data_IF_580781617286
#
_entry.id   IF_580781617286
#
_cell.length_a   1.000
_cell.length_b   1.000
_cell.length_c   1.000
_cell.angle_alpha   90.00
_cell.angle_beta   90.00
_cell.angle_gamma   90.00
#
_symmetry.space_group_name_H-M   'P 1'
#
loop_
_entity.id
_entity.type
_entity.pdbx_description
1 polymer ?
#
# COMPACT_ATOMS: atom_id res chain seq x y z
N UNK A 1 -24.75 9.29 -0.73
CA UNK A 1 -24.63 8.87 -2.42
C UNK A 1 -24.20 10.08 -3.28
N UNK A 2 -25.41 11.43 -3.45
CA UNK A 2 -24.86 11.96 -4.30
C UNK A 2 -23.79 12.28 -5.00
N UNK A 3 -22.84 13.31 -3.18
CA UNK A 3 -21.53 13.54 -3.07
C UNK A 3 -20.69 12.53 -3.69
N UNK A 4 -20.57 11.34 -3.47
CA UNK A 4 -19.67 10.20 -3.62
C UNK A 4 -19.85 10.28 -5.49
N UNK A 5 -20.71 10.04 -5.97
CA UNK A 5 -21.52 10.00 -7.80
C UNK A 5 -20.95 11.08 -8.07
N UNK A 6 -20.75 12.22 -7.75
CA UNK A 6 -20.78 13.63 -8.31
C UNK A 6 -18.93 13.80 -8.17
N UNK A 7 -18.61 13.67 -7.41
CA UNK A 7 -16.70 13.32 -6.88
C UNK A 7 -16.07 12.28 -7.80
N UNK A 8 -16.84 11.10 -8.19
CA UNK A 8 -16.26 10.08 -9.16
C UNK A 8 -16.57 11.07 -10.70
N UNK A 9 -17.48 11.20 -10.98
CA UNK A 9 -17.69 12.12 -12.14
C UNK A 9 -16.46 13.22 -12.72
N UNK A 10 -16.78 13.55 -11.75
CA UNK A 10 -15.20 15.25 -11.42
C UNK A 10 -13.68 14.19 -11.61
N UNK A 11 -13.72 13.44 -11.20
CA UNK A 11 -12.68 12.35 -11.16
C UNK A 11 -12.24 12.12 -12.62
N UNK A 12 -13.60 11.24 -12.90
CA UNK A 12 -13.31 10.79 -14.72
C UNK A 12 -13.17 11.19 -15.31
N UNK A 13 -13.70 13.15 -15.40
CA UNK A 13 -13.71 13.91 -16.19
C UNK A 13 -11.93 14.56 -16.34
N UNK A 14 -11.58 14.94 -14.89
CA UNK A 14 -10.13 15.21 -14.79
C UNK A 14 -9.11 14.69 -15.39
N UNK A 15 -9.59 13.22 -15.27
CA UNK A 15 -8.59 12.28 -16.42
C UNK A 15 -8.87 12.32 -17.47
N UNK A 16 -9.76 12.22 -18.21
CA UNK A 16 -10.16 12.62 -19.71
C UNK A 16 -9.15 14.52 -20.20
N UNK A 17 -9.48 15.18 -19.22
CA UNK A 17 -8.70 16.65 -20.06
C UNK A 17 -7.20 16.56 -19.63
N UNK A 18 -6.84 15.27 -18.94
CA UNK A 18 -5.39 15.26 -18.51
C UNK A 18 -5.34 16.50 -17.19
N UNK A 19 -6.06 16.90 -16.44
CA UNK A 19 -6.04 17.65 -15.28
C UNK A 19 -5.52 16.98 -14.17
N UNK A 20 -4.16 16.48 -14.15
CA UNK A 20 -3.36 15.54 -13.04
C UNK A 20 -3.35 15.85 -11.85
N UNK A 21 -3.64 17.97 -11.42
CA UNK A 21 -3.70 18.21 -10.23
C UNK A 21 -5.26 18.26 -9.71
N UNK A 22 -5.87 18.11 -10.39
CA UNK A 22 -7.42 18.38 -10.29
C UNK A 22 -8.04 16.70 -10.13
N UNK A 23 -7.59 15.78 -11.02
CA UNK A 23 -7.60 14.56 -10.76
C UNK A 23 -7.05 14.02 -9.14
N UNK A 24 -5.75 13.98 -8.77
CA UNK A 24 -5.35 13.84 -7.97
C UNK A 24 -6.07 14.28 -6.23
N UNK A 25 -6.60 15.56 -7.03
CA UNK A 25 -7.55 16.59 -4.97
C UNK A 25 -8.44 15.60 -5.49
N UNK A 26 -9.25 15.56 -6.29
CA UNK A 26 -10.53 14.84 -6.15
C UNK A 26 -10.63 13.11 -5.60
N UNK A 27 -9.55 12.67 -6.25
CA UNK A 27 -9.10 11.88 -5.35
C UNK A 27 -8.44 11.25 -3.90
N UNK A 28 -8.46 12.10 -3.77
CA UNK A 28 -8.17 12.11 -2.58
C UNK A 28 -9.06 12.81 -1.09
N UNK A 29 -9.68 13.62 -2.04
CA UNK A 29 -11.22 13.93 -1.14
C UNK A 29 -11.78 13.01 -1.36
N UNK A 30 -11.96 12.11 -2.46
CA UNK A 30 -12.71 10.79 -2.57
C UNK A 30 -12.79 10.05 -0.85
N UNK A 31 -11.34 9.57 -0.97
CA UNK A 31 -10.66 8.51 -0.22
C UNK A 31 -10.46 9.41 0.60
N UNK A 32 -10.61 10.55 1.52
CA UNK A 32 -10.60 11.60 2.30
C UNK A 32 -11.96 10.95 3.46
N UNK A 33 -13.38 10.94 2.39
CA UNK A 33 -14.84 10.75 3.13
C UNK A 33 -14.46 9.59 3.91
N UNK A 34 -14.20 8.45 3.68
CA UNK A 34 -14.13 7.70 4.64
C UNK A 34 -13.36 7.33 6.03
N UNK A 35 -12.26 8.31 5.73
CA UNK A 35 -11.14 8.64 6.62
C UNK A 35 -12.04 8.85 8.16
N UNK A 36 -13.54 10.33 7.19
CA UNK A 36 -13.73 11.18 8.28
C UNK A 36 -14.23 10.29 9.24
N UNK A 37 -15.01 9.19 8.67
CA UNK A 37 -16.11 8.55 9.44
C UNK A 37 -15.59 7.90 10.68
N UNK A 38 -14.54 7.97 10.70
CA UNK A 38 -13.43 7.03 12.05
C UNK A 38 -12.41 7.95 12.17
N UNK A 39 -12.37 9.35 12.11
CA UNK A 39 -11.73 9.95 12.78
C UNK A 39 -11.95 10.48 13.97
N UNK A 40 -11.02 10.48 15.10
CA UNK A 40 -11.33 11.00 16.51
C UNK A 40 -9.74 12.40 16.57
N UNK A 41 -10.32 13.41 17.16
CA UNK A 41 -9.46 14.36 17.38
C UNK A 41 -8.85 14.37 18.69
N UNK A 42 -7.95 15.06 18.71
CA UNK A 42 -7.55 15.37 20.07
C UNK A 42 -7.88 16.51 20.45
N UNK A 43 -8.68 16.57 21.60
CA UNK A 43 -9.27 17.81 22.30
C UNK A 43 -8.78 17.74 23.76
N UNK A 44 -7.88 18.78 24.81
CA UNK A 44 -7.96 19.00 25.80
C UNK A 44 -7.19 17.48 26.51
N UNK A 45 -6.48 17.23 25.73
CA UNK A 45 -5.39 15.47 26.09
C UNK A 45 -6.85 14.12 26.08
N UNK A 46 -7.42 14.55 25.15
CA UNK A 46 -8.57 13.29 25.23
C UNK A 46 -8.81 13.16 23.33
N UNK A 47 -9.51 12.17 23.07
CA UNK A 47 -9.88 11.30 21.57
C UNK A 47 -10.71 12.01 21.50
N UNK A 48 -11.50 12.77 20.57
CA UNK A 48 -13.53 13.11 20.57
C UNK A 48 -13.45 12.81 19.20
N UNK A 49 -14.99 12.41 19.28
CA UNK A 49 -15.48 12.00 18.09
C UNK A 49 -16.41 13.73 17.66
N UNK A 50 -15.83 13.78 16.06
CA UNK A 50 -16.25 14.87 15.35
C UNK A 50 -17.90 14.94 14.70
N UNK A 51 -18.23 15.76 14.51
CA UNK A 51 -19.59 16.24 13.50
C UNK A 51 -19.75 14.96 12.59
N UNK A 52 -18.40 14.33 12.20
CA UNK A 52 -18.77 13.61 10.60
C UNK A 52 -18.27 12.33 11.30
N UNK A 53 -18.17 11.69 12.81
CA UNK A 53 -17.75 10.83 13.26
C UNK A 53 -18.99 9.70 13.12
N UNK A 54 -18.46 8.71 12.09
CA UNK A 54 -19.90 7.73 12.18
C UNK A 54 -19.15 6.17 11.95
N UNK A 55 -18.45 5.38 12.94
CA UNK A 55 -18.19 4.33 12.63
C UNK A 55 -18.18 3.56 12.22
N UNK A 56 -19.93 3.18 12.15
CA UNK A 56 -20.80 2.31 11.58
C UNK A 56 -20.47 2.23 10.09
N UNK A 57 -20.65 3.39 9.75
CA UNK A 57 -20.07 3.38 8.27
C UNK A 57 -18.87 3.64 7.59
N UNK A 58 -18.21 3.50 7.84
CA UNK A 58 -17.00 3.35 8.01
C UNK A 58 -16.42 1.77 8.44
N UNK A 59 -16.82 1.48 9.20
CA UNK A 59 -16.87 -0.14 9.49
C UNK A 59 -17.28 -0.93 8.24
N UNK A 60 -18.87 -0.31 7.94
CA UNK A 60 -19.34 -0.98 6.56
C UNK A 60 -18.57 -0.68 5.29
N UNK A 61 -17.97 0.24 4.87
CA UNK A 61 -16.71 0.52 3.89
C UNK A 61 -15.52 -0.60 3.51
N UNK A 62 -15.21 -0.52 4.88
CA UNK A 62 -14.33 -1.65 5.34
C UNK A 62 -14.31 -3.04 5.35
N UNK A 63 -15.51 -3.24 5.66
CA UNK A 63 -15.89 -4.68 5.57
C UNK A 63 -16.51 -5.12 4.35
N UNK A 64 -17.16 -4.66 3.11
CA UNK A 64 -17.29 -5.30 2.34
C UNK A 64 -16.08 -4.58 1.10
N UNK A 65 -15.19 -3.75 1.56
CA UNK A 65 -14.07 -3.82 0.33
C UNK A 65 -13.26 -5.11 0.86
N UNK A 66 -13.05 -5.45 2.24
CA UNK A 66 -12.16 -6.42 2.36
C UNK A 66 -13.09 -8.29 2.06
N UNK A 67 -14.43 -8.12 2.33
CA UNK A 67 -15.05 -9.09 2.03
C UNK A 67 -15.47 -9.68 0.17
N UNK A 68 -15.19 -8.53 -0.57
CA UNK A 68 -15.09 -8.45 -2.49
C UNK A 68 -13.77 -9.13 -2.37
N UNK A 69 -12.73 -8.72 -1.72
CA UNK A 69 -11.49 -8.94 -2.04
C UNK A 69 -11.28 -10.89 -1.54
N UNK A 70 -11.69 -10.65 -0.02
CA UNK A 70 -11.48 -12.39 -0.02
C UNK A 70 -12.15 -13.06 -0.73
N UNK A 71 -13.28 -12.55 -1.55
CA UNK A 71 -13.82 -13.60 -2.30
C UNK A 71 -13.71 -13.88 -3.44
N UNK A 72 -12.59 -12.82 -4.20
CA UNK A 72 -11.86 -12.96 -5.03
C UNK A 72 -10.56 -14.21 -4.81
N UNK A 73 -9.88 -14.01 -4.08
CA UNK A 73 -8.77 -14.67 -2.99
C UNK A 73 -9.20 -15.86 -3.49
N UNK A 74 -10.38 -16.37 -2.44
CA UNK A 74 -10.76 -17.63 -2.42
C UNK A 74 -10.98 -18.15 -3.52
N UNK A 75 -11.74 -17.48 -4.16
CA UNK A 75 -12.26 -18.66 -5.77
C UNK A 75 -11.22 -18.87 -6.79
N UNK A 76 -9.89 -17.83 -6.41
CA UNK A 76 -9.30 -18.10 -7.85
C UNK A 76 -7.64 -18.48 -6.91
N UNK A 77 -7.02 -19.46 -6.90
CA UNK A 77 -6.08 -20.10 -6.38
C UNK A 77 -4.77 -19.19 -7.36
N UNK A 78 -4.59 -19.03 -8.60
CA UNK A 78 -3.81 -17.89 -9.18
C UNK A 78 -3.51 -16.12 -8.13
N UNK A 79 -4.48 -16.18 -7.47
CA UNK A 79 -4.29 -14.91 -6.54
C UNK A 79 -2.83 -15.14 -5.65
N UNK A 80 -1.96 -14.21 -5.58
CA UNK A 80 -0.59 -14.52 -4.84
C UNK A 80 -0.55 -13.44 -3.96
N UNK A 81 -0.93 -12.10 -4.42
CA UNK A 81 -1.16 -10.77 -3.45
C UNK A 81 -2.56 -9.81 -3.18
N UNK A 82 -2.63 -9.84 -2.20
CA UNK A 82 -4.05 -8.43 -1.99
C UNK A 82 -3.06 -6.74 -1.46
N UNK A 83 -3.46 -6.00 -1.91
CA UNK A 83 -3.43 -5.12 -1.33
C UNK A 83 -4.57 -3.70 -1.42
N UNK A 84 -5.32 -4.12 -0.08
CA UNK A 84 -6.17 -3.00 -0.36
C UNK A 84 -7.73 -3.32 -0.72
N UNK A 85 -7.59 -2.98 -2.32
CA UNK A 85 -8.64 -2.79 -3.21
C UNK A 85 -7.99 -3.48 -4.79
N UNK A 86 -6.78 -4.20 -4.55
CA UNK A 86 -6.37 -4.80 -5.48
C UNK A 86 -5.60 -6.10 -5.32
N UNK A 87 -5.46 -7.04 -6.52
CA UNK A 87 -5.42 -8.42 -6.10
C UNK A 87 -4.24 -8.33 -7.30
N UNK A 88 -2.97 -9.28 -6.72
CA UNK A 88 -1.89 -9.89 -8.17
C UNK A 88 -2.43 -11.05 -8.35
N UNK A 89 -2.41 -11.73 -9.98
CA UNK A 89 -2.58 -13.05 -10.03
C UNK A 89 -1.50 -13.43 -11.03
N UNK A 90 -1.18 -14.58 -11.05
CA UNK A 90 -0.37 -15.67 -12.25
C UNK A 90 -0.78 -15.64 -13.14
N UNK A 91 -2.56 -15.68 -13.31
CA UNK A 91 -3.02 -16.18 -14.37
C UNK A 91 -4.09 -14.80 -14.77
N UNK A 92 -4.56 -14.42 -15.89
CA UNK A 92 -5.97 -13.66 -16.41
C UNK A 92 -6.88 -14.43 -15.49
N UNK A 93 -8.04 -13.35 -14.50
CA UNK A 93 -8.96 -13.82 -13.57
C UNK A 93 -9.97 -12.75 -14.82
N UNK A 94 -11.30 -14.45 -14.57
CA UNK A 94 -12.29 -13.76 -15.15
C UNK A 94 -13.38 -12.84 -14.10
N UNK A 95 -13.23 -11.59 -14.55
CA UNK A 95 -13.26 -10.90 -13.71
C UNK A 95 -14.46 -9.86 -14.80
N UNK A 96 -15.30 -9.17 -13.73
CA UNK A 96 -16.16 -8.13 -14.29
C UNK A 96 -15.21 -6.72 -14.97
N UNK A 97 -14.58 -6.68 -15.94
CA UNK A 97 -13.58 -5.19 -16.21
C UNK A 97 -14.31 -4.07 -17.00
N UNK A 98 -13.65 -2.96 -16.30
CA UNK A 98 -14.56 -1.93 -16.92
C UNK A 98 -14.39 -0.57 -16.63
N UNK A 99 -14.90 0.79 -16.29
CA UNK A 99 -14.77 1.74 -16.24
C UNK A 99 -15.58 2.23 -15.02
N UNK A 100 -16.69 1.35 -14.76
CA UNK A 100 -17.90 1.64 -14.01
C UNK A 100 -17.44 1.76 -12.21
N UNK A 101 -18.04 2.31 -11.51
CA UNK A 101 -18.06 2.04 -9.95
C UNK A 101 -17.59 0.43 -9.60
N UNK A 102 -17.01 0.40 -9.01
CA UNK A 102 -17.22 -1.15 -8.58
C UNK A 102 -16.80 -2.00 -9.58
N UNK A 103 -16.15 -2.17 -10.65
CA UNK A 103 -15.76 -2.65 -11.64
C UNK A 103 -14.25 -2.79 -11.73
N UNK A 104 -13.41 -3.56 -11.87
CA UNK A 104 -12.01 -4.44 -11.97
C UNK A 104 -11.24 -3.42 -13.38
N UNK A 105 -10.25 -3.19 -13.30
CA UNK A 105 -9.42 -2.47 -14.06
C UNK A 105 -8.06 -3.53 -13.88
N UNK A 106 -7.85 -3.69 -15.41
CA UNK A 106 -6.19 -4.36 -15.31
C UNK A 106 -4.91 -3.05 -15.31
N UNK A 107 -4.57 -3.57 -14.43
CA UNK A 107 -3.55 -1.53 -13.87
C UNK A 107 -2.01 -2.34 -14.68
N UNK A 108 -1.29 -3.20 -14.87
CA UNK A 108 -0.66 -4.34 -15.19
C UNK A 108 -0.41 -5.44 -15.76
N UNK A 109 0.79 -5.59 -16.36
CA UNK A 109 0.55 -7.21 -16.83
C UNK A 109 2.20 -7.56 -17.03
N UNK A 110 2.55 -8.55 -16.84
CA UNK A 110 3.94 -8.65 -16.89
C UNK A 110 4.72 -9.68 -15.79
N UNK A 111 6.32 -9.78 -16.45
CA UNK A 111 7.26 -10.23 -15.15
C UNK A 111 7.13 -9.29 -13.85
N UNK A 112 6.74 -10.32 -12.29
CA UNK A 112 7.41 -9.61 -11.78
C UNK A 112 7.84 -10.07 -9.95
N UNK A 113 8.15 -9.82 -8.85
CA UNK A 113 8.57 -10.17 -8.00
C UNK A 113 8.23 -9.58 -6.85
N UNK A 114 7.58 -9.93 -5.98
CA UNK A 114 7.13 -9.90 -4.50
C UNK A 114 8.18 -10.23 -3.39
N UNK A 115 8.63 -9.35 -2.52
CA UNK A 115 9.35 -9.51 -1.66
C UNK A 115 8.63 -9.78 -0.30
N UNK A 116 7.35 -9.10 -0.36
CA UNK A 116 6.13 -9.16 0.73
C UNK A 116 5.45 -7.87 0.78
N UNK A 117 4.73 -7.58 2.06
CA UNK A 117 3.90 -6.64 1.76
C UNK A 117 4.05 -5.27 1.95
N UNK A 118 4.14 -4.71 0.80
CA UNK A 118 4.40 -3.94 0.34
C UNK A 118 5.63 -3.54 -0.50
N UNK A 119 6.17 -4.69 -0.79
CA UNK A 119 7.66 -4.66 -1.80
C UNK A 119 7.64 -5.08 -2.82
N UNK A 120 7.38 -5.10 -3.83
CA UNK A 120 7.21 -5.62 -4.84
C UNK A 120 7.30 -4.77 -6.42
N UNK A 121 7.19 -5.68 -7.40
CA UNK A 121 7.32 -5.01 -8.83
C UNK A 121 6.56 -5.66 -9.61
N UNK A 122 6.13 -5.31 -10.64
CA UNK A 122 5.27 -5.94 -11.73
C UNK A 122 5.31 -4.95 -12.86
N UNK A 123 6.19 -5.46 -14.22
CA UNK A 123 6.78 -4.61 -15.19
C UNK A 123 7.26 -3.36 -14.81
N UNK A 124 6.74 -2.29 -14.91
CA UNK A 124 7.17 -0.93 -14.21
C UNK A 124 6.49 -0.43 -13.46
N UNK A 125 5.64 -1.13 -13.27
CA UNK A 125 5.10 -0.61 -11.44
C UNK A 125 6.22 -1.24 -10.19
N UNK A 126 6.37 -0.20 -9.95
CA UNK A 126 7.48 -0.50 -8.62
C UNK A 126 6.71 0.47 -7.20
N UNK A 127 6.05 -0.65 -6.35
CA UNK A 127 5.99 0.04 -5.00
C UNK A 127 6.68 -1.01 -3.75
N UNK A 128 7.67 0.19 -3.06
CA UNK A 128 8.84 0.22 -1.95
C UNK A 128 8.66 1.02 -0.98
N UNK A 129 7.42 0.70 -0.49
CA UNK A 129 6.70 1.24 0.96
C UNK A 129 7.39 1.11 2.10
N UNK A 130 7.73 2.45 2.23
CA UNK A 130 8.67 2.61 3.57
C UNK A 130 10.12 2.58 3.14
N UNK A 131 10.60 2.38 2.10
CA UNK A 131 11.94 2.75 1.78
C UNK A 131 12.20 3.57 0.58
N UNK A 132 12.93 4.25 0.37
CA UNK A 132 13.57 5.36 -0.18
C UNK A 132 13.90 4.67 -1.60
N UNK A 133 13.37 3.75 -2.44
CA UNK A 133 14.14 3.31 -3.67
C UNK A 133 13.27 3.87 -4.93
N UNK A 134 13.67 4.22 -6.12
CA UNK A 134 13.38 5.04 -6.99
C UNK A 134 14.14 4.17 -8.52
N UNK A 135 13.59 3.26 -8.70
CA UNK A 135 14.56 2.46 -9.94
C UNK A 135 13.72 0.92 -10.28
N UNK A 136 14.64 -0.27 -10.60
CA UNK A 136 13.78 -1.40 -10.47
C UNK A 136 14.55 -2.11 -9.95
N UNK A 137 13.40 -2.98 -9.46
CA UNK A 137 13.29 -4.25 -7.81
C UNK A 137 14.64 -5.22 -8.72
N UNK A 138 14.23 -5.58 -10.12
CA UNK A 138 15.25 -6.76 -10.58
C UNK A 138 16.73 -6.36 -10.60
N UNK A 139 16.51 -5.11 -10.99
CA UNK A 139 18.34 -4.73 -10.78
C UNK A 139 18.37 -4.32 -9.20
N UNK A 140 17.91 -4.18 -8.80
CA UNK A 140 18.37 -3.55 -7.01
C UNK A 140 18.83 -4.93 -6.44
N UNK A 141 17.68 -6.09 -6.74
CA UNK A 141 17.82 -7.33 -6.17
C UNK A 141 19.56 -8.04 -7.15
N UNK A 142 19.70 -8.06 -8.86
CA UNK A 142 20.96 -8.62 -9.08
C UNK A 142 22.11 -8.48 -8.52
N UNK A 143 22.74 -9.65 -7.81
CA UNK A 143 23.86 -9.74 -7.06
C UNK A 143 23.98 -8.95 -5.99
N UNK A 144 22.80 -9.17 -5.40
CA UNK A 144 22.54 -7.84 -3.85
C UNK A 144 22.99 -8.92 -2.84
N UNK A 145 23.44 -8.38 -1.33
CA UNK A 145 23.05 -9.17 -0.17
C UNK A 145 21.75 -9.59 0.59
N UNK A 146 21.40 -10.10 1.05
CA UNK A 146 20.52 -10.19 1.60
C UNK A 146 19.93 -8.91 2.65
N UNK A 147 20.81 -8.03 3.05
CA UNK A 147 20.43 -6.41 3.34
C UNK A 147 20.89 -5.57 2.61
N UNK A 148 20.28 -4.99 2.25
CA UNK A 148 20.51 -3.50 0.93
C UNK A 148 20.42 -2.43 1.83
N UNK A 149 21.70 -1.68 2.30
CA UNK A 149 21.06 -0.46 2.47
C UNK A 149 20.69 0.79 1.46
N UNK A 150 19.92 1.61 1.72
CA UNK A 150 19.52 2.67 0.98
C UNK A 150 19.40 4.03 1.86
N UNK A 151 19.68 4.47 1.44
CA UNK A 151 20.17 5.87 1.72
C UNK A 151 18.75 6.91 1.00
N UNK A 152 18.77 8.01 1.81
CA UNK A 152 17.50 9.36 1.59
C UNK A 152 18.16 10.32 2.08
N UNK A 153 18.57 11.60 1.23
CA UNK A 153 18.20 13.02 1.56
C UNK A 153 16.57 13.41 1.95
N UNK A 154 17.03 13.46 3.41
CA UNK A 154 15.44 13.92 3.22
C UNK A 154 15.36 15.02 4.60
N UNK A 155 14.63 15.92 4.87
CA UNK A 155 14.60 16.34 6.50
C UNK A 155 13.67 15.65 7.51
N UNK A 156 14.23 15.75 8.70
CA UNK A 156 14.04 15.51 9.81
C UNK A 156 11.77 16.21 9.25
N UNK A 157 11.25 14.95 9.83
CA UNK A 157 9.80 15.54 9.82
C UNK A 157 9.61 15.84 11.21
N UNK A 158 8.64 16.66 11.91
CA UNK A 158 8.04 17.13 13.08
C UNK A 158 7.75 15.73 13.97
N UNK A 159 7.23 14.60 13.05
CA UNK A 159 6.56 13.72 13.20
C UNK A 159 7.98 12.78 14.04
N UNK A 160 9.26 12.68 13.22
CA UNK A 160 10.17 11.53 13.62
C UNK A 160 11.07 12.46 14.87
N UNK A 161 11.23 13.85 14.89
CA UNK A 161 11.56 14.38 15.70
C UNK A 161 11.23 14.06 17.36
N UNK A 162 9.62 14.17 16.75
CA UNK A 162 8.80 14.13 18.50
C UNK A 162 9.00 12.57 19.03
N UNK A 163 8.81 12.04 17.88
CA UNK A 163 9.07 10.01 18.07
C UNK A 163 9.88 9.89 18.61
N UNK A 164 11.05 10.49 18.55
CA UNK A 164 12.57 10.40 19.63
C UNK A 164 12.93 10.99 20.05
N UNK A 165 12.25 11.69 21.08
CA UNK A 165 12.38 12.53 22.05
C UNK A 165 13.54 13.56 21.51
N UNK A 166 13.85 13.95 20.05
CA UNK A 166 14.78 15.03 20.40
C UNK A 166 14.17 16.34 19.87
N UNK A 167 15.36 17.51 20.07
CA UNK A 167 15.14 18.82 20.33
C UNK A 167 14.48 19.43 19.11
N UNK A 168 13.38 19.96 19.18
CA UNK A 168 12.67 20.67 17.76
C UNK A 168 13.47 21.69 17.43
N UNK A 169 15.04 21.89 17.64
CA UNK A 169 15.77 22.29 16.13
C UNK A 169 16.12 21.85 15.25
N UNK A 170 15.99 20.48 15.51
CA UNK A 170 15.96 19.18 14.49
C UNK A 170 15.18 19.51 13.02
N UNK A 171 13.84 19.65 13.86
CA UNK A 171 12.80 19.64 12.39
C UNK A 171 13.19 20.66 11.65
N UNK A 172 13.01 19.98 9.63
CA UNK A 172 13.44 20.20 8.89
C UNK A 172 15.02 20.07 9.22
N UNK A 173 15.98 19.87 9.33
CA UNK A 173 17.29 19.54 8.92
C UNK A 173 17.09 18.55 8.07
N UNK A 174 18.07 18.65 7.13
CA UNK A 174 18.35 17.84 6.21
C UNK A 174 19.68 17.06 6.43
N UNK A 175 19.08 15.55 6.40
CA UNK A 175 20.08 14.63 6.46
C UNK A 175 19.78 13.34 5.31
N UNK A 176 21.49 12.82 5.80
CA UNK A 176 20.73 11.09 5.00
C UNK A 176 20.97 9.93 5.87
N UNK A 177 19.66 9.73 6.01
CA UNK A 177 18.93 8.71 6.51
C UNK A 177 19.23 7.20 5.48
N UNK A 178 20.02 6.35 6.24
CA UNK A 178 19.87 4.66 5.72
C UNK A 178 19.18 4.01 6.16
N UNK A 179 18.31 3.26 5.08
CA UNK A 179 17.83 2.02 5.86
C UNK A 179 18.10 0.94 5.15
N UNK A 180 17.98 -0.31 5.68
CA UNK A 180 18.07 -1.40 5.72
C UNK A 180 17.07 -2.46 4.93
N UNK A 181 17.03 -2.26 3.30
CA UNK A 181 15.70 -3.48 3.38
C UNK A 181 16.74 -5.01 3.30
N UNK A 182 16.40 -5.43 4.27
CA UNK A 182 16.12 -7.28 4.59
C UNK A 182 15.16 -7.87 3.31
N UNK A 183 15.66 -8.51 2.35
CA UNK A 183 15.09 -9.37 1.36
C UNK A 183 13.58 -10.29 2.16
N UNK A 184 14.08 -10.61 3.19
CA UNK A 184 13.39 -11.14 4.23
C UNK A 184 12.28 -10.47 5.70
N UNK A 185 12.09 -9.27 5.13
CA UNK A 185 11.57 -8.50 5.90
C UNK A 185 9.96 -8.95 6.07
N UNK A 186 9.28 -9.49 5.84
CA UNK A 186 7.85 -9.58 6.19
C UNK A 186 7.38 -10.53 7.21
N UNK A 187 7.61 -9.84 8.37
CA UNK A 187 6.65 -11.28 9.46
C UNK A 187 5.44 -11.17 9.56
N UNK A 188 4.22 -10.63 8.22
CA UNK A 188 2.77 -10.93 8.84
C UNK A 188 2.59 -11.80 8.08
N UNK A 189 3.78 -12.78 7.27
CA UNK A 189 3.37 -14.56 7.48
C UNK A 189 4.22 -14.90 7.49
N UNK A 190 3.50 -16.25 7.65
CA UNK A 190 4.88 -17.57 8.05
C UNK A 190 5.16 -18.30 7.02
N UNK A 191 6.21 -17.64 6.30
CA UNK A 191 7.15 -18.46 4.92
C UNK A 191 7.62 -19.77 5.25
N UNK A 192 7.74 -20.46 3.98
CA UNK A 192 8.16 -21.54 4.38
C UNK A 192 9.66 -21.82 4.19
N UNK A 193 10.08 -20.45 4.05
CA UNK A 193 12.13 -20.55 3.77
C UNK A 193 12.23 -19.34 3.91
N UNK A 194 13.84 -18.90 3.86
CA UNK A 194 14.40 -17.56 3.41
C UNK A 194 15.12 -17.57 1.96
N UNK A 195 15.27 -16.61 1.48
CA UNK A 195 15.99 -16.34 0.50
C UNK A 195 17.20 -16.09 1.02
N UNK A 196 18.18 -16.30 0.37
CA UNK A 196 19.66 -16.40 0.46
C UNK A 196 20.36 -15.29 0.16
N UNK A 197 20.38 -14.55 -1.12
CA UNK A 197 20.58 -12.99 -1.48
C UNK A 197 19.45 -12.86 -2.41
N UNK A 198 19.59 -11.68 -2.93
CA UNK A 198 18.71 -11.27 -4.65
C UNK A 198 18.96 -12.22 -5.48
N UNK A 199 19.64 -13.03 -5.98
CA UNK A 199 19.82 -13.89 -6.80
C UNK A 199 18.42 -14.84 -6.32
N UNK A 200 19.19 -15.08 -5.11
CA UNK A 200 17.99 -16.30 -5.16
C UNK A 200 16.06 -15.89 -5.22
N UNK A 201 15.91 -14.53 -4.81
CA UNK A 201 14.65 -14.06 -4.69
C UNK A 201 14.41 -13.99 -6.59
N UNK A 202 14.97 -13.82 -6.81
CA UNK A 202 14.96 -13.64 -8.89
C UNK A 202 14.60 -15.23 -9.29
N UNK A 203 15.11 -16.62 -8.62
CA UNK A 203 15.40 -17.86 -9.26
C UNK A 203 14.14 -18.86 -8.54
N UNK A 204 13.87 -18.41 -7.35
CA UNK A 204 13.00 -19.40 -6.35
C UNK A 204 11.86 -18.65 -6.03
N UNK A 205 11.34 -19.69 -5.59
CA UNK A 205 9.54 -19.64 -5.12
C UNK A 205 9.15 -19.79 -3.72
N UNK A 206 9.03 -19.00 -2.80
CA UNK A 206 8.74 -19.34 -1.42
C UNK A 206 7.26 -19.24 -1.23
N UNK A 207 6.50 -20.22 -0.62
CA UNK A 207 5.23 -20.22 -0.31
C UNK A 207 5.38 -19.52 1.28
N UNK A 208 3.78 -18.94 1.30
CA UNK A 208 3.40 -18.56 2.83
C UNK A 208 1.83 -18.75 3.01
N UNK A 209 2.18 -18.80 4.98
CA UNK A 209 0.74 -19.08 5.22
C UNK A 209 -0.02 -18.15 6.26
N UNK A 210 -1.27 -17.00 6.04
CA UNK A 210 -1.36 -16.27 7.49
C UNK A 210 -0.81 -16.55 8.18
N UNK A 211 -0.76 -15.94 9.21
CA UNK A 211 0.44 -15.96 10.71
C UNK A 211 -1.13 -16.17 11.43
N UNK A 212 -1.52 -17.31 12.24
CA UNK A 212 -2.27 -17.72 12.98
C UNK A 212 -2.13 -16.62 14.33
N UNK A 213 -2.60 -15.65 15.27
CA UNK A 213 -2.25 -14.77 16.20
C UNK A 213 -3.48 -15.39 17.16
N UNK A 214 -3.06 -16.65 18.06
CA UNK A 214 -3.69 -17.03 19.03
C UNK A 214 -3.96 -15.68 19.71
N UNK A 215 -4.65 -15.36 20.17
CA UNK A 215 -5.46 -14.49 21.71
C UNK A 215 -4.97 -15.30 22.50
N UNK A 216 -3.87 -14.61 23.17
CA UNK A 216 -3.68 -15.46 24.71
C UNK A 216 -4.36 -14.00 25.35
#
# INVERSE_FOLDING_TARGET
>A
RAIVKRLYHYKAEAKRNGDEPFYLFVKQLLNSVYGKLVQLVPKEGKLVATTCWQPVYGAVITANTRIRISQVAQKYQSVVAVHTDSVISEKELPLDCGNDIGQWTLTVQGLGVILGCGCYQIEDKVRMRGFPFNGSLFELLNKSPPVIPMSSHRAYSWRLVSANGWPNKQINLFTDIVKDLNINFDTKRDWDGRWLDGNDVLSTRLYSMPKMVLRN
#
